data_IF_812363116368
#
_entry.id   IF_812363116368
#
_cell.length_a   1.000
_cell.length_b   1.000
_cell.length_c   1.000
_cell.angle_alpha   90.00
_cell.angle_beta   90.00
_cell.angle_gamma   90.00
#
_symmetry.space_group_name_H-M   'P 1'
#
loop_
_entity.id
_entity.type
_entity.pdbx_description
1 polymer ?
#
# COMPACT_ATOMS: atom_id res chain seq x y z
N UNK A 1 -9.65 9.55 -28.02
CA UNK A 1 -10.00 8.75 -26.89
C UNK A 1 -11.78 8.17 -27.10
N UNK A 2 -11.84 7.28 -27.25
CA UNK A 2 -13.23 7.02 -27.07
C UNK A 2 -13.47 6.14 -25.75
N UNK A 3 -14.27 7.32 -25.02
CA UNK A 3 -14.67 6.96 -23.84
C UNK A 3 -15.50 5.74 -23.74
N UNK A 4 -15.10 4.59 -23.33
CA UNK A 4 -16.06 3.65 -23.43
C UNK A 4 -17.10 3.34 -22.03
N UNK A 5 -18.55 3.53 -22.06
CA UNK A 5 -19.74 3.06 -21.58
C UNK A 5 -18.84 2.51 -19.96
N UNK A 6 -18.91 2.89 -18.99
CA UNK A 6 -18.86 1.78 -17.79
C UNK A 6 -19.58 0.99 -17.57
N UNK A 7 -20.56 0.17 -18.48
CA UNK A 7 -21.67 -0.78 -18.29
C UNK A 7 -21.81 -1.70 -19.54
N UNK A 8 -20.79 -2.05 -19.88
CA UNK A 8 -21.42 -3.06 -21.24
C UNK A 8 -21.51 -4.50 -20.44
N UNK A 9 -22.21 -5.74 -20.55
CA UNK A 9 -22.50 -7.19 -19.90
C UNK A 9 -20.72 -7.70 -20.26
N UNK A 10 -20.26 -7.38 -21.48
CA UNK A 10 -19.11 -7.85 -21.00
C UNK A 10 -17.65 -7.37 -20.29
N UNK A 11 -18.52 -5.95 -19.58
CA UNK A 11 -17.49 -5.53 -18.60
C UNK A 11 -17.43 -6.88 -17.30
N UNK A 12 -18.66 -6.77 -17.12
CA UNK A 12 -19.44 -7.74 -15.77
C UNK A 12 -18.26 -9.15 -15.90
N UNK A 13 -18.35 -9.87 -17.33
CA UNK A 13 -17.82 -11.11 -17.53
C UNK A 13 -16.01 -11.01 -17.20
N UNK A 14 -15.47 -9.82 -17.37
CA UNK A 14 -14.23 -9.49 -17.15
C UNK A 14 -13.79 -9.26 -16.08
N UNK A 15 -14.65 -8.74 -15.20
CA UNK A 15 -14.12 -8.24 -14.29
C UNK A 15 -14.70 -9.68 -12.52
N UNK A 16 -15.38 -10.41 -12.62
CA UNK A 16 -15.63 -11.43 -11.91
C UNK A 16 -16.19 -10.95 -10.68
N UNK A 17 -16.37 -11.66 -9.63
CA UNK A 17 -16.36 -11.02 -7.82
C UNK A 17 -15.30 -10.80 -7.49
N UNK A 18 -14.42 -11.53 -7.54
CA UNK A 18 -12.55 -11.14 -7.11
C UNK A 18 -11.83 -10.85 -7.82
N UNK A 19 -10.71 -10.61 -7.88
CA UNK A 19 -9.65 -10.31 -8.78
C UNK A 19 -9.31 -11.61 -9.22
N UNK A 20 -9.34 -12.32 -8.58
CA UNK A 20 -9.03 -14.15 -8.93
C UNK A 20 -9.88 -14.74 -9.83
N UNK A 21 -11.19 -14.00 -10.34
CA UNK A 21 -11.86 -14.61 -11.04
C UNK A 21 -11.71 -13.27 -11.88
N UNK A 22 -11.52 -12.21 -12.34
CA UNK A 22 -11.18 -11.32 -13.26
C UNK A 22 -9.95 -12.16 -14.35
N UNK A 23 -10.61 -11.56 -15.58
CA UNK A 23 -9.33 -12.18 -17.01
C UNK A 23 -8.26 -11.49 -16.89
N UNK A 24 -7.35 -12.59 -17.37
CA UNK A 24 -5.99 -12.95 -17.07
C UNK A 24 -4.91 -11.43 -17.03
N UNK A 25 -5.87 -10.44 -17.92
CA UNK A 25 -5.43 -9.06 -18.26
C UNK A 25 -5.73 -8.54 -17.16
N UNK A 26 -6.72 -7.74 -16.70
CA UNK A 26 -7.26 -7.37 -15.30
C UNK A 26 -6.44 -7.60 -14.20
N UNK A 27 -6.19 -8.83 -13.99
CA UNK A 27 -6.05 -9.84 -13.04
C UNK A 27 -4.27 -9.20 -12.46
N UNK A 28 -3.56 -9.32 -13.96
CA UNK A 28 -2.47 -8.88 -14.11
C UNK A 28 -1.98 -7.48 -13.71
N UNK A 29 -2.93 -6.58 -14.14
CA UNK A 29 -2.88 -5.11 -14.31
C UNK A 29 -2.73 -4.86 -12.31
N UNK A 30 -3.38 -5.35 -11.94
CA UNK A 30 -3.95 -5.56 -10.79
C UNK A 30 -2.93 -5.79 -9.51
N UNK A 31 -2.58 -6.76 -9.83
CA UNK A 31 -0.92 -7.34 -9.42
C UNK A 31 0.30 -6.48 -9.41
N UNK A 32 0.39 -6.22 -10.82
CA UNK A 32 1.44 -5.22 -10.93
C UNK A 32 1.34 -3.85 -10.13
N UNK A 33 0.47 -3.48 -9.72
CA UNK A 33 0.23 -2.15 -9.24
C UNK A 33 0.96 -2.22 -7.25
N UNK A 34 0.56 -3.65 -6.74
CA UNK A 34 0.43 -3.96 -5.49
C UNK A 34 1.98 -4.54 -5.30
N UNK A 35 2.36 -5.45 -6.48
CA UNK A 35 3.54 -5.59 -6.00
C UNK A 35 4.48 -5.08 -6.29
N UNK A 36 4.51 -3.78 -7.32
CA UNK A 36 5.27 -2.46 -7.43
C UNK A 36 5.65 -1.58 -5.96
N UNK A 37 3.95 -1.48 -5.48
CA UNK A 37 4.46 -1.09 -4.14
C UNK A 37 4.75 -1.95 -3.16
N UNK A 38 4.32 -2.78 -3.01
CA UNK A 38 4.84 -3.94 -2.19
C UNK A 38 6.76 -3.62 -1.95
N UNK A 39 7.27 -3.79 -3.27
CA UNK A 39 8.80 -4.10 -3.62
C UNK A 39 9.07 -2.35 -3.22
N UNK A 40 8.78 -1.38 -3.32
CA UNK A 40 9.15 0.19 -2.92
C UNK A 40 9.36 -0.23 -1.03
N UNK A 41 8.27 -0.53 -0.64
CA UNK A 41 7.80 -0.66 1.02
C UNK A 41 9.17 -1.89 1.24
N UNK A 42 9.35 -2.75 1.08
CA UNK A 42 10.21 -3.26 1.23
C UNK A 42 11.72 -2.95 1.10
N UNK A 43 11.99 -1.94 0.33
CA UNK A 43 13.43 -1.29 -0.08
C UNK A 43 13.27 -0.17 0.35
N UNK A 44 12.39 0.51 0.99
CA UNK A 44 12.68 1.73 1.64
C UNK A 44 12.46 1.73 3.34
N UNK A 45 12.29 0.69 3.56
CA UNK A 45 12.04 -0.35 5.13
C UNK A 45 13.52 -0.84 5.32
N UNK A 46 14.20 -1.41 3.99
CA UNK A 46 15.64 -2.03 4.25
C UNK A 46 16.56 -1.13 3.92
N UNK A 47 16.54 0.03 3.44
CA UNK A 47 17.02 1.30 3.86
C UNK A 47 17.21 2.35 5.10
N UNK A 48 16.20 2.08 5.52
CA UNK A 48 15.47 2.89 6.99
C UNK A 48 16.08 2.12 7.52
N UNK A 49 16.33 0.23 7.98
CA UNK A 49 16.57 -0.08 8.65
C UNK A 49 18.65 0.03 8.39
N UNK A 50 19.19 -0.34 7.83
CA UNK A 50 20.46 -0.08 7.20
C UNK A 50 21.35 1.15 7.67
N UNK A 51 20.45 2.21 7.34
CA UNK A 51 20.40 3.40 8.12
C UNK A 51 20.33 3.67 9.85
N UNK A 52 19.28 3.67 10.23
CA UNK A 52 19.67 2.82 11.79
C UNK A 52 20.54 1.41 12.48
N UNK A 53 21.01 0.75 11.32
CA UNK A 53 22.50 -0.04 12.09
C UNK A 53 23.34 0.57 11.73
N UNK A 54 23.53 1.19 11.25
CA UNK A 54 24.95 2.08 10.77
C UNK A 54 25.37 3.23 11.43
N UNK A 55 23.94 3.84 11.66
CA UNK A 55 24.60 5.60 12.28
C UNK A 55 24.24 5.34 13.75
N UNK A 56 25.03 5.77 14.51
CA UNK A 56 25.38 5.99 16.00
C UNK A 56 24.30 7.08 16.01
N UNK A 57 24.43 8.14 15.93
CA UNK A 57 23.46 9.19 15.89
C UNK A 57 22.02 9.32 15.68
N UNK A 58 21.26 8.21 14.22
CA UNK A 58 20.59 7.93 14.85
C UNK A 58 19.77 7.22 15.82
N UNK A 59 20.44 6.43 16.50
CA UNK A 59 20.18 5.38 17.31
C UNK A 59 20.28 5.96 18.74
N UNK A 60 21.18 6.86 18.92
CA UNK A 60 20.80 7.70 20.14
C UNK A 60 19.88 8.89 20.45
N UNK A 61 19.53 9.64 18.99
CA UNK A 61 18.19 10.40 18.82
C UNK A 61 17.00 9.59 18.97
N UNK A 62 17.10 8.46 18.56
CA UNK A 62 15.34 7.35 19.13
C UNK A 62 15.61 6.82 20.25
N UNK A 63 16.42 6.76 21.39
CA UNK A 63 16.74 6.78 22.36
C UNK A 63 16.82 7.46 23.33
N UNK A 64 16.77 8.36 22.99
CA UNK A 64 16.34 10.26 23.47
C UNK A 64 14.88 10.06 23.75
N UNK A 65 14.64 9.70 22.78
CA UNK A 65 12.92 10.04 22.21
C UNK A 65 12.24 8.51 22.10
N UNK A 66 11.54 7.97 23.54
CA UNK A 66 11.41 7.23 22.54
C UNK A 66 9.68 7.33 22.53
N UNK A 67 9.24 8.06 22.81
CA UNK A 67 7.90 9.12 22.41
C UNK A 67 7.67 9.04 20.86
N UNK A 68 9.10 8.90 19.91
CA UNK A 68 8.74 8.21 18.62
C UNK A 68 8.71 7.74 18.37
N UNK A 69 8.75 6.49 18.97
CA UNK A 69 8.29 4.77 18.46
C UNK A 69 6.82 4.56 19.03
N UNK A 70 6.69 5.35 19.72
CA UNK A 70 5.28 4.95 20.26
C UNK A 70 4.36 5.74 19.35
N UNK A 71 4.74 7.23 18.62
CA UNK A 71 3.77 7.82 17.72
C UNK A 71 3.93 6.88 16.40
N UNK A 72 4.88 6.45 16.30
CA UNK A 72 5.21 5.72 14.67
C UNK A 72 3.78 4.60 14.96
N UNK A 73 4.02 3.47 16.26
CA UNK A 73 3.42 2.11 16.19
C UNK A 73 2.00 3.09 16.18
N UNK A 74 1.46 3.93 16.69
CA UNK A 74 -0.11 4.84 16.94
C UNK A 74 -0.33 5.07 15.53
N UNK A 75 0.66 5.63 14.90
CA UNK A 75 0.41 5.95 13.14
C UNK A 75 0.43 4.46 12.32
N UNK A 76 0.91 3.76 12.60
CA UNK A 76 0.90 2.88 12.11
C UNK A 76 -0.65 1.93 12.12
N UNK A 77 -1.33 1.85 13.51
CA UNK A 77 -2.29 1.51 13.66
C UNK A 77 -3.72 2.54 13.22
N UNK A 78 -3.73 3.90 13.08
CA UNK A 78 -4.20 4.75 12.58
C UNK A 78 -4.62 4.76 11.34
N UNK A 79 -3.44 4.16 10.54
CA UNK A 79 -3.21 3.75 9.11
C UNK A 79 -3.78 2.18 8.79
N UNK A 80 -4.15 1.34 9.09
CA UNK A 80 -4.76 0.37 9.54
C UNK A 80 -6.33 0.36 9.31
N UNK A 81 -6.63 1.40 10.51
CA UNK A 81 -8.24 1.45 10.50
C UNK A 81 -8.40 2.37 9.34
N UNK A 82 -7.31 3.52 8.80
CA UNK A 82 -8.31 4.29 7.49
C UNK A 82 -8.27 3.44 7.14
N UNK A 83 -7.34 2.26 6.38
CA UNK A 83 -7.12 0.74 5.01
C UNK A 83 -8.75 0.31 5.25
N UNK A 84 -9.30 0.28 6.87
CA UNK A 84 -10.77 -0.85 6.91
C UNK A 84 -11.80 0.33 5.91
N UNK A 85 -12.02 0.85 6.63
CA UNK A 85 -12.80 2.53 5.84
C UNK A 85 -12.76 2.36 4.53
N UNK A 86 -11.01 2.48 3.67
CA UNK A 86 -11.05 3.13 2.56
C UNK A 86 -10.77 1.84 1.50
N UNK A 87 -11.27 0.71 1.97
CA UNK A 87 -10.55 -0.69 1.35
C UNK A 87 -11.29 -0.56 -0.56
N UNK A 88 -11.83 0.38 -0.37
CA UNK A 88 -13.07 -0.47 -1.38
C UNK A 88 -13.07 0.90 -2.25
N UNK A 89 -12.56 1.94 -1.82
CA UNK A 89 -12.66 3.44 -2.46
C UNK A 89 -10.81 3.40 -2.98
N UNK A 90 -11.35 3.01 -3.97
CA UNK A 90 -10.09 2.77 -5.62
C UNK A 90 -10.50 4.48 -6.20
N UNK A 91 -8.90 5.24 -5.93
CA UNK A 91 -7.59 4.58 -5.95
C UNK A 91 -7.14 4.95 -4.46
N UNK A 92 -8.12 5.46 -3.53
CA UNK A 92 -7.64 6.02 -2.17
C UNK A 92 -6.62 4.74 -1.57
N UNK A 93 -7.29 3.61 -1.58
CA UNK A 93 -6.94 2.13 -0.99
C UNK A 93 -5.29 1.95 -1.00
N UNK A 94 -4.97 2.52 -2.51
CA UNK A 94 -3.65 2.29 -2.74
C UNK A 94 -2.91 3.65 -2.56
N UNK A 95 -2.91 4.76 -2.34
CA UNK A 95 -2.31 5.30 -1.42
C UNK A 95 -2.20 4.78 -0.12
N UNK A 96 -3.58 4.93 0.61
CA UNK A 96 -3.13 4.63 2.01
C UNK A 96 -2.18 3.79 2.06
N UNK A 97 -2.32 2.35 0.73
CA UNK A 97 -1.15 0.96 1.24
C UNK A 97 0.21 1.79 0.87
N UNK A 98 0.15 2.01 0.23
CA UNK A 98 1.42 3.15 0.13
C UNK A 98 2.22 3.64 0.62
N UNK A 99 1.64 4.01 1.60
CA UNK A 99 1.94 5.21 2.77
C UNK A 99 1.68 4.29 4.32
N UNK A 100 1.26 3.44 4.13
CA UNK A 100 1.53 2.62 5.67
C UNK A 100 2.68 0.83 5.50
#
# INVERSE_FOLDING_TARGET
>A
EQRYPRSSIEDDFNYGSNVASASVHIRMAFLRKVYSILSVQVLLTTVTSAIFLYSTGVQAFVHERPALLLLSGFGSLAVIVALTFYRHQHPVNLYLLFGF
#
